data_IF_803352640115
#
_entry.id   IF_803352640115
#
_cell.length_a   1.000
_cell.length_b   1.000
_cell.length_c   1.000
_cell.angle_alpha   90.00
_cell.angle_beta   90.00
_cell.angle_gamma   90.00
#
_symmetry.space_group_name_H-M   'P 1'
#
loop_
_entity.id
_entity.type
_entity.pdbx_description
1 polymer ?
#
# COMPACT_ATOMS: atom_id res chain seq x y z
N UNK A 1 45.56 -9.13 30.77
CA UNK A 1 45.99 -8.08 30.23
C UNK A 1 46.32 -8.31 28.44
N UNK A 2 46.11 -8.18 27.31
CA UNK A 2 44.90 -7.04 27.23
C UNK A 2 43.66 -6.99 26.01
N UNK A 3 42.01 -7.07 25.91
CA UNK A 3 41.48 -6.92 25.67
C UNK A 3 40.95 -6.09 24.05
N UNK A 4 40.90 -7.29 23.20
CA UNK A 4 40.47 -6.02 21.76
C UNK A 4 39.07 -7.06 21.12
N UNK A 5 38.04 -7.28 21.25
CA UNK A 5 37.20 -5.93 21.24
C UNK A 5 37.15 -6.10 19.42
N UNK A 6 36.92 -6.91 18.56
CA UNK A 6 36.61 -6.25 17.14
C UNK A 6 34.72 -6.51 17.22
N UNK A 7 34.31 -5.26 18.20
CA UNK A 7 32.93 -5.29 17.72
C UNK A 7 32.72 -4.80 16.20
N UNK A 8 32.50 -5.87 15.31
CA UNK A 8 32.23 -5.26 13.85
C UNK A 8 30.63 -4.87 13.74
N UNK A 9 30.21 -4.05 14.08
CA UNK A 9 29.26 -3.26 13.89
C UNK A 9 28.60 -3.91 12.31
N UNK A 10 27.90 -4.81 12.34
CA UNK A 10 27.15 -5.10 11.16
C UNK A 10 25.81 -3.57 10.86
N UNK A 11 26.27 -2.60 10.24
CA UNK A 11 25.65 -1.42 9.52
C UNK A 11 24.16 -1.88 9.13
N UNK A 12 23.43 -1.46 9.82
CA UNK A 12 21.85 -1.77 9.83
C UNK A 12 21.67 -1.38 8.15
N UNK A 13 21.47 -2.62 7.54
CA UNK A 13 21.23 -2.69 6.39
C UNK A 13 19.93 -1.72 5.72
N UNK A 14 20.18 -0.42 5.79
CA UNK A 14 18.74 0.29 5.38
C UNK A 14 18.25 -0.34 3.90
N UNK A 15 17.01 -2.22 4.67
CA UNK A 15 16.47 -1.87 3.13
C UNK A 15 15.30 -1.42 3.05
N UNK A 16 15.51 -1.04 2.08
CA UNK A 16 13.95 0.26 1.59
C UNK A 16 12.52 -0.82 2.02
N UNK A 17 12.12 0.18 2.94
CA UNK A 17 10.59 -0.60 3.45
C UNK A 17 9.84 -1.15 1.95
N UNK A 18 9.80 -0.91 0.69
CA UNK A 18 9.21 -1.26 -0.29
C UNK A 18 10.14 -1.79 -1.25
N UNK A 19 9.37 -2.79 -1.82
CA UNK A 19 9.99 -3.81 -2.84
C UNK A 19 9.28 -3.65 -3.95
N UNK A 20 9.81 -3.93 -5.21
CA UNK A 20 9.03 -4.11 -6.42
C UNK A 20 7.38 -4.66 -6.57
N UNK A 21 7.26 -5.54 -6.01
CA UNK A 21 5.89 -5.91 -5.64
C UNK A 21 5.08 -5.31 -4.68
N UNK A 22 5.97 -4.38 -3.72
CA UNK A 22 4.70 -3.13 -3.28
C UNK A 22 4.48 -2.21 -4.21
N UNK A 23 5.64 -1.39 -5.01
CA UNK A 23 4.84 -1.01 -5.88
C UNK A 23 4.26 -1.30 -7.34
N UNK A 24 4.06 -2.35 -7.47
CA UNK A 24 3.16 -3.24 -8.64
C UNK A 24 1.68 -3.20 -7.84
N UNK A 25 1.96 -3.77 -6.73
CA UNK A 25 0.26 -3.78 -5.81
C UNK A 25 -0.16 -2.46 -5.62
N UNK A 26 0.49 -0.95 -5.09
CA UNK A 26 0.15 0.34 -5.18
C UNK A 26 -0.48 0.59 -6.63
N UNK A 27 0.46 0.44 -8.04
CA UNK A 27 -0.06 0.81 -9.32
C UNK A 27 -1.76 0.69 -8.97
N UNK A 28 -1.69 -0.58 -8.92
CA UNK A 28 -3.12 -1.74 -9.18
C UNK A 28 -4.11 -0.95 -8.39
N UNK A 29 -3.88 -0.85 -7.19
CA UNK A 29 -4.58 0.02 -6.10
C UNK A 29 -4.97 1.53 -7.03
N UNK A 30 -4.02 2.41 -7.04
CA UNK A 30 -4.20 3.62 -7.92
C UNK A 30 -4.66 3.31 -8.71
N UNK A 31 -4.82 2.45 -9.74
CA UNK A 31 -5.68 2.51 -11.30
C UNK A 31 -6.92 1.87 -10.72
N UNK A 32 -7.34 0.96 -9.85
CA UNK A 32 -8.88 0.91 -9.21
C UNK A 32 -8.90 2.50 -8.66
N UNK A 33 -8.71 3.08 -8.15
CA UNK A 33 -9.12 4.12 -7.27
C UNK A 33 -9.36 5.72 -8.27
N UNK A 34 -8.68 5.46 -9.64
CA UNK A 34 -9.09 6.56 -10.70
C UNK A 34 -9.80 6.29 -11.50
N UNK A 35 -10.45 4.86 -11.90
CA UNK A 35 -11.06 4.05 -12.63
C UNK A 35 -12.53 4.18 -11.85
N UNK A 36 -12.18 3.73 -11.13
CA UNK A 36 -13.84 3.09 -10.16
C UNK A 36 -14.11 4.16 -8.88
N UNK A 37 -13.48 5.00 -8.21
CA UNK A 37 -13.79 5.98 -7.19
C UNK A 37 -13.62 7.18 -7.40
N UNK A 38 -12.21 7.82 -7.85
CA UNK A 38 -12.42 9.01 -8.02
C UNK A 38 -13.77 9.39 -8.95
N UNK A 39 -14.21 8.92 -9.80
CA UNK A 39 -15.17 9.54 -10.85
C UNK A 39 -16.71 10.16 -9.87
N UNK A 40 -16.53 9.38 -8.83
CA UNK A 40 -17.87 9.14 -7.77
C UNK A 40 -18.05 10.15 -7.05
N UNK A 41 -16.83 10.55 -6.09
CA UNK A 41 -16.54 10.88 -4.89
C UNK A 41 -17.66 12.06 -4.51
N UNK A 42 -17.76 12.68 -5.49
CA UNK A 42 -18.76 13.87 -5.25
C UNK A 42 -20.27 13.40 -5.05
N UNK A 43 -20.34 12.99 -5.72
CA UNK A 43 -22.04 12.19 -6.02
C UNK A 43 -21.80 11.40 -4.16
N UNK A 44 -21.23 10.92 -4.01
CA UNK A 44 -20.76 9.47 -2.72
C UNK A 44 -21.34 10.98 -1.58
N UNK A 45 -20.13 11.83 -1.69
CA UNK A 45 -20.41 12.76 -0.60
C UNK A 45 -21.74 13.67 -0.61
N UNK A 46 -22.17 13.99 -1.65
CA UNK A 46 -23.47 14.91 -1.66
C UNK A 46 -24.63 13.20 -0.93
N UNK A 47 -24.56 12.53 -1.34
CA UNK A 47 -25.61 11.34 -0.86
C UNK A 47 -25.51 10.95 0.39
N UNK A 48 -24.12 10.99 1.35
CA UNK A 48 -23.40 10.83 2.48
C UNK A 48 -23.46 9.14 2.29
N UNK A 49 -23.38 8.67 1.63
CA UNK A 49 -23.36 6.90 1.22
C UNK A 49 -22.24 6.79 0.47
N UNK A 50 -21.73 5.31 0.64
CA UNK A 50 -20.60 4.80 0.23
C UNK A 50 -21.62 3.12 -0.58
N UNK A 51 -20.90 3.33 -1.38
CA UNK A 51 -21.58 2.44 -2.20
C UNK A 51 -20.57 0.41 -1.85
N UNK A 52 -21.83 -0.26 -1.43
CA UNK A 52 -21.52 -1.03 -0.73
C UNK A 52 -20.55 -1.95 -1.72
N UNK A 53 -21.08 -2.04 -3.14
CA UNK A 53 -20.49 -3.09 -4.03
C UNK A 53 -18.89 -3.04 -4.49
N UNK A 54 -18.35 -1.55 -4.13
CA UNK A 54 -17.28 -1.65 -3.93
C UNK A 54 -16.21 -2.54 -3.39
N UNK A 55 -16.40 -2.93 -1.99
CA UNK A 55 -16.07 -3.73 -1.46
C UNK A 55 -16.10 -5.13 -1.91
N UNK A 56 -17.48 -5.69 -2.63
CA UNK A 56 -17.61 -6.93 -3.75
C UNK A 56 -16.11 -6.95 -4.34
N UNK A 57 -16.24 -5.92 -5.27
CA UNK A 57 -15.34 -5.58 -6.11
C UNK A 57 -13.67 -5.28 -6.17
N UNK A 58 -13.52 -4.84 -4.57
CA UNK A 58 -11.96 -4.86 -4.43
C UNK A 58 -11.72 -6.57 -3.72
N UNK A 59 -12.39 -7.19 -2.90
CA UNK A 59 -12.18 -8.70 -2.95
C UNK A 59 -12.24 -9.62 -4.23
N UNK A 60 -12.79 -9.34 -4.96
CA UNK A 60 -12.72 -9.98 -6.54
C UNK A 60 -11.26 -9.33 -7.14
N UNK A 61 -10.53 -8.28 -6.96
CA UNK A 61 -9.28 -7.88 -6.92
C UNK A 61 -8.12 -8.38 -6.01
N UNK A 62 -8.67 -9.20 -4.64
CA UNK A 62 -7.77 -9.38 -3.92
C UNK A 62 -7.25 -8.12 -3.23
N UNK A 63 -7.66 -7.32 -3.19
CA UNK A 63 -7.58 -6.43 -2.13
C UNK A 63 -7.87 -6.19 -0.73
N UNK A 64 -8.70 -7.19 -0.53
CA UNK A 64 -9.40 -7.70 0.95
C UNK A 64 -9.08 -8.86 1.74
#
# INVERSE_FOLDING_TARGET
>A
MTKDADGSSRGRRLIPPFTEEHEALRESIRSFIEKEIRPHVAEWEQAREFPRELFVRMGELGFL
#
